data_IF_823517044240
#
_entry.id   IF_823517044240
#
_cell.length_a   1.000
_cell.length_b   1.000
_cell.length_c   1.000
_cell.angle_alpha   90.00
_cell.angle_beta   90.00
_cell.angle_gamma   90.00
#
_symmetry.space_group_name_H-M   'P 1'
#
loop_
_entity.id
_entity.type
_entity.pdbx_description
1 polymer ?
#
# COMPACT_ATOMS: atom_id res chain seq x y z
N UNK A 1 6.25 -6.93 -22.43
CA UNK A 1 6.27 -5.82 -21.98
C UNK A 1 7.34 -5.45 -21.32
N UNK A 2 7.89 -4.06 -21.05
CA UNK A 2 8.96 -3.84 -20.54
C UNK A 2 9.39 -4.09 -19.49
N UNK A 3 10.50 -4.54 -18.79
CA UNK A 3 10.93 -5.22 -17.37
C UNK A 3 10.76 -4.44 -15.74
N UNK A 4 10.51 -3.05 -16.19
CA UNK A 4 10.48 -2.21 -15.11
C UNK A 4 9.13 -1.55 -15.00
N UNK A 5 8.48 -1.88 -15.74
CA UNK A 5 7.06 -1.38 -15.58
C UNK A 5 6.11 -1.60 -14.33
N UNK A 6 6.52 -3.00 -13.72
CA UNK A 6 5.99 -2.98 -12.25
C UNK A 6 7.01 -2.83 -11.51
N UNK A 7 7.69 -1.99 -11.12
CA UNK A 7 8.76 -1.40 -9.97
C UNK A 7 8.92 0.00 -9.71
N UNK A 8 8.96 0.54 -9.05
CA UNK A 8 9.55 1.82 -8.46
C UNK A 8 10.98 1.89 -8.99
N UNK A 9 11.17 3.33 -9.24
CA UNK A 9 12.33 3.38 -9.75
C UNK A 9 13.11 4.14 -8.41
N UNK A 10 14.41 4.18 -8.37
CA UNK A 10 15.08 4.16 -6.82
C UNK A 10 14.79 6.23 -6.37
N UNK A 11 14.52 6.41 -7.41
CA UNK A 11 14.28 8.05 -7.15
C UNK A 11 12.47 7.88 -7.05
N UNK A 12 11.81 6.95 -6.89
CA UNK A 12 10.53 7.04 -6.37
C UNK A 12 10.46 6.26 -5.00
N UNK A 13 11.14 5.65 -4.95
CA UNK A 13 11.55 4.51 -3.62
C UNK A 13 11.85 5.66 -2.68
N UNK A 14 12.84 6.28 -3.14
CA UNK A 14 13.29 7.38 -1.98
C UNK A 14 12.70 7.95 -1.55
N UNK A 15 11.98 8.90 -2.56
CA UNK A 15 10.70 10.19 -2.05
C UNK A 15 9.69 9.63 -1.00
N UNK A 16 9.06 7.95 -1.55
CA UNK A 16 8.31 7.32 -0.90
C UNK A 16 8.78 7.33 0.49
N UNK A 17 9.83 6.46 0.79
CA UNK A 17 10.70 6.07 2.12
C UNK A 17 10.75 7.81 3.46
N UNK A 18 10.72 8.69 2.51
CA UNK A 18 11.04 9.82 3.31
C UNK A 18 9.53 10.18 4.10
N UNK A 19 8.87 10.00 2.97
CA UNK A 19 6.87 10.18 3.51
C UNK A 19 6.83 9.21 5.09
N UNK A 20 6.84 8.35 4.54
CA UNK A 20 7.18 7.19 5.21
C UNK A 20 7.99 7.30 6.91
N UNK A 21 8.99 7.59 7.26
CA UNK A 21 9.49 8.04 8.11
C UNK A 21 8.96 9.57 8.81
N UNK A 22 8.84 10.49 8.14
CA UNK A 22 8.01 11.40 8.67
C UNK A 22 6.68 11.06 9.23
N UNK A 23 5.78 10.13 8.55
CA UNK A 23 5.19 9.60 9.56
C UNK A 23 5.10 9.23 10.63
N UNK A 24 5.98 7.98 10.09
CA UNK A 24 6.12 7.10 11.74
C UNK A 24 7.05 8.37 12.80
N UNK A 25 7.69 9.22 13.06
CA UNK A 25 8.48 10.09 13.32
C UNK A 25 7.92 11.57 14.34
N UNK A 26 5.97 11.51 13.23
CA UNK A 26 4.92 12.47 14.06
C UNK A 26 5.08 13.56 13.63
N UNK A 27 5.90 14.07 12.10
CA UNK A 27 6.39 15.07 11.36
C UNK A 27 5.10 15.15 10.79
N UNK A 28 4.51 14.36 10.00
CA UNK A 28 3.29 14.11 9.43
C UNK A 28 2.20 13.77 10.02
N UNK A 29 0.63 14.03 9.91
CA UNK A 29 -0.25 13.09 10.75
C UNK A 29 -0.36 12.06 10.25
N UNK A 30 -0.32 10.69 10.75
CA UNK A 30 -0.43 9.01 10.55
C UNK A 30 -2.04 9.14 10.48
N UNK A 31 -2.49 8.05 9.58
CA UNK A 31 -3.35 7.78 9.34
C UNK A 31 -3.08 6.31 8.67
N UNK A 32 -2.15 5.86 8.66
CA UNK A 32 -1.92 3.88 8.28
C UNK A 32 -2.52 3.47 9.51
N UNK A 33 -2.76 2.20 9.24
CA UNK A 33 -3.64 1.46 10.33
C UNK A 33 -2.99 -0.30 10.10
N UNK A 34 -2.99 -0.51 11.21
CA UNK A 34 -2.54 -2.28 11.09
C UNK A 34 -2.99 -2.89 9.86
N UNK A 35 -2.52 -3.87 9.45
CA UNK A 35 -3.03 -4.70 8.68
C UNK A 35 -3.76 -5.42 9.16
N UNK A 36 -5.00 -5.70 9.05
CA UNK A 36 -6.55 -5.98 9.10
C UNK A 36 -6.59 -7.41 8.31
N UNK A 37 -6.11 -7.63 7.16
CA UNK A 37 -6.32 -8.65 6.29
C UNK A 37 -6.80 -8.59 5.27
N UNK A 38 -7.60 -9.16 5.14
CA UNK A 38 -9.02 -9.23 3.72
C UNK A 38 -9.94 -7.87 3.98
N UNK A 39 -9.93 -7.32 3.20
CA UNK A 39 -11.15 -6.16 3.33
C UNK A 39 -12.14 -6.64 2.29
N UNK A 40 -13.53 -7.31 2.40
CA UNK A 40 -14.75 -7.62 1.40
C UNK A 40 -15.09 -6.23 1.51
N UNK A 41 -15.50 -6.18 -0.37
CA UNK A 41 -16.31 -5.07 -0.55
C UNK A 41 -14.81 -3.83 -1.41
N UNK A 42 -13.85 -4.64 -1.72
CA UNK A 42 -13.03 -3.61 -2.37
C UNK A 42 -12.96 -4.39 -3.61
N UNK A 43 -13.45 -5.00 -4.25
CA UNK A 43 -13.57 -5.60 -5.47
C UNK A 43 -11.93 -6.60 -5.71
N UNK A 44 -11.60 -7.15 -4.86
CA UNK A 44 -10.40 -8.03 -4.79
C UNK A 44 -10.86 -8.84 -3.94
N UNK A 45 -10.88 -10.53 -4.66
CA UNK A 45 -10.90 -11.49 -3.94
C UNK A 45 -9.65 -11.88 -3.03
N UNK A 46 -9.63 -11.95 -1.62
CA UNK A 46 -8.66 -12.28 -1.10
C UNK A 46 -8.70 -13.57 -0.17
N UNK A 47 -8.01 -14.17 0.58
CA UNK A 47 -8.01 -15.46 0.65
C UNK A 47 -9.13 -15.53 2.07
N UNK A 48 -9.87 -16.20 1.97
CA UNK A 48 -10.56 -16.90 2.62
C UNK A 48 -12.51 -16.11 2.18
N UNK A 49 -12.23 -15.63 1.01
CA UNK A 49 -13.44 -15.13 0.65
C UNK A 49 -14.04 -16.02 -1.38
N UNK A 50 -15.26 -15.93 -1.31
CA UNK A 50 -16.16 -16.66 -2.18
C UNK A 50 -16.13 -15.69 -3.36
N UNK A 51 -16.14 -14.51 -3.13
CA UNK A 51 -16.20 -13.37 -4.53
C UNK A 51 -15.84 -12.37 -3.64
N UNK A 52 -15.63 -11.04 -4.38
CA UNK A 52 -15.98 -9.77 -3.59
C UNK A 52 -16.74 -9.34 -4.85
N UNK A 53 -17.72 -8.52 -4.67
CA UNK A 53 -18.27 -7.68 -5.81
C UNK A 53 -18.15 -6.44 -5.85
N UNK A 54 -17.87 -5.83 -4.31
CA UNK A 54 -18.06 -4.18 -3.95
C UNK A 54 -19.86 -3.82 -4.08
#
# INVERSE_FOLDING_TARGET
ERPNNSRFSSCSVGNISAVLDAVRDGRKRDCLKEDAGAFCGNKIVEVGEECDCG
#
